data_IF_288508603676
#
_entry.id   IF_288508603676
#
_cell.length_a   1.000
_cell.length_b   1.000
_cell.length_c   1.000
_cell.angle_alpha   90.00
_cell.angle_beta   90.00
_cell.angle_gamma   90.00
#
_symmetry.space_group_name_H-M   'P 1'
#
loop_
_entity.id
_entity.type
_entity.pdbx_description
1 polymer ?
#
# COMPACT_ATOMS: atom_id res chain seq x y z
N UNK A 1 -19.47 -11.69 7.38
CA UNK A 1 -18.47 -12.92 7.86
C UNK A 1 -18.21 -13.28 6.95
N UNK A 2 -16.98 -14.07 6.10
CA UNK A 2 -16.51 -14.23 5.16
C UNK A 2 -16.63 -16.14 5.88
N UNK A 3 -17.13 -16.64 5.08
CA UNK A 3 -17.35 -18.65 5.37
C UNK A 3 -16.14 -19.34 5.29
N UNK A 4 -15.39 -18.62 4.45
CA UNK A 4 -13.68 -18.97 4.05
C UNK A 4 -13.08 -18.68 5.37
N UNK A 5 -11.72 -19.22 5.80
CA UNK A 5 -10.72 -18.78 6.84
C UNK A 5 -9.60 -17.64 6.13
N UNK A 6 -9.64 -16.62 6.25
CA UNK A 6 -8.93 -15.31 6.23
C UNK A 6 -6.92 -15.83 5.81
N UNK A 7 -6.78 -15.82 4.01
CA UNK A 7 -5.43 -16.31 4.09
C UNK A 7 -4.60 -14.75 3.59
N UNK A 8 -4.91 -14.09 3.82
CA UNK A 8 -4.39 -12.73 3.92
C UNK A 8 -3.72 -12.74 4.96
N UNK A 9 -2.38 -12.13 4.80
CA UNK A 9 -1.21 -12.23 6.10
C UNK A 9 -1.02 -10.89 6.04
N UNK A 10 -1.33 -9.71 7.56
CA UNK A 10 -1.41 -8.73 7.57
C UNK A 10 0.12 -8.62 8.24
N UNK A 11 1.06 -7.99 7.54
CA UNK A 11 2.53 -7.84 8.08
C UNK A 11 2.79 -6.74 8.78
N UNK A 12 3.80 -6.90 10.00
CA UNK A 12 3.52 -5.92 10.68
C UNK A 12 4.50 -4.44 9.94
N UNK A 13 3.43 -3.17 10.54
CA UNK A 13 4.42 -1.86 10.14
C UNK A 13 5.72 -1.99 9.94
N UNK A 14 6.21 -0.85 8.93
CA UNK A 14 8.02 -1.44 8.79
C UNK A 14 8.40 0.72 8.92
N UNK A 15 8.81 0.87 10.14
CA UNK A 15 9.38 2.34 10.59
C UNK A 15 10.28 2.65 10.13
N UNK A 16 10.50 4.14 9.47
CA UNK A 16 11.83 4.58 8.91
C UNK A 16 12.04 6.10 9.32
N UNK A 17 13.30 6.22 9.52
CA UNK A 17 13.81 7.33 10.04
C UNK A 17 13.30 8.42 9.43
N UNK A 18 12.76 8.57 8.30
CA UNK A 18 12.73 9.86 7.43
C UNK A 18 12.12 9.40 6.08
N UNK A 19 11.29 10.20 5.54
CA UNK A 19 10.46 9.70 3.87
C UNK A 19 11.53 9.18 2.86
N UNK A 20 12.65 9.85 3.36
CA UNK A 20 13.80 9.06 1.92
C UNK A 20 13.55 7.60 1.73
N UNK A 21 14.02 7.21 3.17
CA UNK A 21 14.06 5.54 3.63
C UNK A 21 13.10 4.87 3.36
N UNK A 22 11.68 5.75 3.59
CA UNK A 22 10.83 4.82 3.47
C UNK A 22 10.48 4.96 1.89
N UNK A 23 10.20 5.50 1.60
CA UNK A 23 9.96 6.00 -0.32
C UNK A 23 10.74 4.62 -0.76
N UNK A 24 12.23 4.98 -0.32
CA UNK A 24 12.73 3.35 -1.15
C UNK A 24 12.48 2.37 -0.77
N UNK A 25 12.13 2.15 0.91
CA UNK A 25 11.33 0.65 0.93
C UNK A 25 10.19 0.28 -0.06
N UNK A 26 9.41 1.28 -0.08
CA UNK A 26 8.17 0.82 -1.22
C UNK A 26 8.35 0.78 -2.01
N UNK A 27 9.60 1.34 -2.81
CA UNK A 27 10.27 0.94 -4.09
C UNK A 27 10.85 -0.20 -4.29
N UNK A 28 11.54 -1.00 -3.53
CA UNK A 28 11.80 -1.61 -3.57
C UNK A 28 10.51 -3.13 -3.12
N UNK A 29 9.92 -2.88 -2.31
CA UNK A 29 8.65 -3.47 -2.65
C UNK A 29 7.74 -3.71 -3.97
N UNK A 30 7.75 -2.75 -4.50
CA UNK A 30 7.03 -2.81 -5.90
C UNK A 30 7.83 -3.33 -6.70
N UNK A 31 8.97 -3.00 -6.63
CA UNK A 31 9.96 -3.88 -7.83
C UNK A 31 9.95 -5.74 -7.84
N UNK A 32 10.08 -5.71 -6.51
CA UNK A 32 9.85 -7.39 -6.02
C UNK A 32 8.27 -8.09 -6.50
N UNK A 33 7.05 -7.07 -6.10
CA UNK A 33 6.06 -7.54 -6.68
C UNK A 33 5.76 -8.06 -8.48
N UNK A 34 6.52 -6.46 -9.11
CA UNK A 34 6.63 -6.50 -10.46
C UNK A 34 6.91 -8.07 -10.96
N UNK A 35 8.51 -8.00 -10.36
CA UNK A 35 9.34 -9.02 -11.05
C UNK A 35 8.51 -10.55 -10.91
N UNK A 36 7.54 -10.26 -9.61
CA UNK A 36 7.15 -11.92 -9.25
C UNK A 36 5.69 -11.74 -10.46
N UNK A 37 5.36 -10.84 -10.99
CA UNK A 37 4.05 -10.21 -11.55
C UNK A 37 2.91 -10.09 -11.19
N UNK A 38 3.27 -10.02 -9.43
CA UNK A 38 2.03 -10.07 -8.43
C UNK A 38 1.60 -8.78 -8.66
N UNK A 39 0.27 -8.49 -8.77
CA UNK A 39 -0.41 -6.94 -8.48
C UNK A 39 -0.10 -5.78 -7.40
N UNK A 40 0.22 -5.12 -7.81
CA UNK A 40 0.46 -4.06 -6.18
C UNK A 40 -0.51 -2.66 -6.19
N UNK A 41 -1.05 -2.71 -4.74
CA UNK A 41 -1.96 -1.63 -4.53
C UNK A 41 -1.20 -0.71 -3.61
N UNK A 42 -0.87 0.36 -3.57
CA UNK A 42 -0.17 1.35 -3.10
C UNK A 42 -1.39 2.12 -2.48
N UNK A 43 -1.81 2.60 -1.49
CA UNK A 43 -2.46 3.20 -0.49
C UNK A 43 -1.82 4.59 -0.26
N UNK A 44 -2.20 5.52 -0.57
CA UNK A 44 -1.79 7.03 0.12
C UNK A 44 -2.91 8.20 0.47
N UNK A 45 -2.15 8.85 1.56
CA UNK A 45 -3.58 9.88 2.16
C UNK A 45 -3.91 10.86 1.93
N UNK A 46 -3.18 11.24 0.32
CA UNK A 46 -3.76 12.58 -0.36
C UNK A 46 -3.33 12.15 -1.70
N UNK A 47 -3.92 13.39 -2.60
CA UNK A 47 -4.00 13.51 -4.05
C UNK A 47 -2.51 13.41 -4.08
N UNK A 48 -1.57 14.79 -3.30
CA UNK A 48 -0.66 15.09 -3.66
C UNK A 48 0.61 13.88 -3.93
N UNK A 49 0.50 13.57 -3.04
CA UNK A 49 1.18 11.99 -2.04
C UNK A 49 1.15 11.00 -3.22
N UNK A 50 -0.21 10.82 -3.85
CA UNK A 50 -0.05 9.69 -5.16
C UNK A 50 0.39 10.29 -6.20
N UNK A 51 0.59 11.38 -6.78
CA UNK A 51 1.12 11.68 -7.67
C UNK A 51 2.58 11.72 -7.53
N UNK A 52 3.30 11.95 -6.64
CA UNK A 52 4.03 12.31 -6.45
C UNK A 52 4.98 10.95 -6.41
N UNK A 53 4.17 9.54 -5.37
CA UNK A 53 4.66 8.30 -5.66
C UNK A 53 4.83 7.92 -6.97
N UNK A 54 3.79 8.47 -8.06
CA UNK A 54 4.01 7.91 -8.95
C UNK A 54 5.03 8.43 -9.70
N UNK A 55 5.42 9.22 -9.73
CA UNK A 55 6.69 9.91 -10.45
C UNK A 55 7.41 9.24 -9.74
N UNK A 56 7.92 9.14 -9.14
CA UNK A 56 9.19 7.94 -8.11
C UNK A 56 8.72 6.82 -8.70
N UNK A 57 8.04 6.19 -8.81
CA UNK A 57 8.07 4.57 -9.70
C UNK A 57 8.42 5.03 -10.87
N UNK A 58 7.64 6.06 -11.48
CA UNK A 58 8.20 5.90 -13.12
C UNK A 58 9.85 6.19 -13.01
N UNK A 59 10.34 7.10 -12.51
CA UNK A 59 11.37 7.49 -12.64
C UNK A 59 12.70 6.74 -11.68
N UNK A 60 12.52 5.41 -11.16
CA UNK A 60 12.92 4.45 -10.16
C UNK A 60 13.14 2.82 -10.94
N UNK A 61 11.60 3.02 -11.68
CA UNK A 61 11.37 1.62 -12.30
C UNK A 61 10.71 1.61 -13.62
N UNK A 62 10.78 2.89 -13.82
CA UNK A 62 10.45 3.00 -15.67
C UNK A 62 9.35 2.49 -16.00
N UNK A 63 7.89 2.25 -14.91
CA UNK A 63 7.11 1.66 -14.72
C UNK A 63 6.26 2.99 -14.74
N UNK A 64 5.04 2.91 -15.88
CA UNK A 64 4.38 4.02 -15.62
C UNK A 64 2.50 3.38 -14.51
N UNK A 65 2.79 3.36 -13.34
CA UNK A 65 1.57 3.22 -12.50
C UNK A 65 0.22 3.66 -12.78
N UNK A 66 -1.11 2.98 -12.96
CA UNK A 66 -2.12 3.57 -12.61
C UNK A 66 -2.44 4.29 -11.61
N UNK A 67 -3.04 5.58 -11.62
CA UNK A 67 -3.32 6.28 -10.74
C UNK A 67 -4.83 6.76 -10.13
N UNK A 68 -5.02 6.09 -9.08
CA UNK A 68 -6.70 6.11 -8.84
C UNK A 68 -7.17 7.24 -7.82
N UNK A 69 -7.30 8.29 -8.32
CA UNK A 69 -7.78 9.22 -7.43
C UNK A 69 -9.30 10.01 -7.46
N UNK A 70 -9.29 11.09 -6.94
CA UNK A 70 -10.92 11.62 -6.88
C UNK A 70 -10.82 12.81 -8.31
N UNK A 71 -9.99 13.17 -9.10
CA UNK A 71 -9.28 13.92 -10.24
C UNK A 71 -10.08 12.86 -11.56
N UNK A 72 -10.31 11.97 -11.17
CA UNK A 72 -10.90 10.98 -12.90
C UNK A 72 -11.38 10.03 -12.05
N UNK A 73 -12.66 10.45 -12.08
CA UNK A 73 -13.50 9.69 -12.03
C UNK A 73 -14.00 8.60 -13.12
N UNK A 74 -13.80 9.15 -14.11
CA UNK A 74 -14.60 8.47 -15.26
C UNK A 74 -13.18 7.46 -16.00
N UNK A 75 -12.36 7.44 -15.17
CA UNK A 75 -11.49 6.14 -15.02
C UNK A 75 -11.59 4.64 -14.42
N UNK A 76 -11.89 5.40 -13.38
CA UNK A 76 -11.88 4.90 -11.65
C UNK A 76 -12.34 3.26 -12.48
N UNK A 77 -13.32 3.12 -13.05
CA UNK A 77 -13.94 1.66 -12.97
C UNK A 77 -12.82 0.75 -14.19
N UNK A 78 -12.43 1.45 -14.95
CA UNK A 78 -11.33 0.98 -15.66
C UNK A 78 -9.75 0.34 -14.93
N UNK A 79 -9.43 0.94 -14.06
CA UNK A 79 -7.96 1.40 -13.22
C UNK A 79 -8.90 -0.26 -11.69
N UNK A 80 -9.72 0.19 -11.60
CA UNK A 80 -10.42 -0.93 -10.45
C UNK A 80 -10.23 -2.17 -11.48
N UNK A 81 -10.86 -2.52 -12.57
CA UNK A 81 -10.64 -3.69 -13.21
C UNK A 81 -9.43 -4.12 -13.51
N UNK A 82 -8.51 -3.75 -13.54
CA UNK A 82 -7.10 -4.34 -14.18
C UNK A 82 -6.38 -4.03 -12.76
N UNK A 83 -6.67 -3.48 -11.78
CA UNK A 83 -5.70 -3.25 -10.64
C UNK A 83 -5.21 -4.95 -10.10
N UNK A 84 -6.16 -5.56 -10.06
CA UNK A 84 -6.17 -7.31 -9.91
C UNK A 84 -5.38 -8.00 -10.67
N UNK A 85 -5.09 -7.92 -11.79
CA UNK A 85 -4.32 -8.18 -12.91
C UNK A 85 -2.63 -8.41 -12.74
N UNK A 86 -2.03 -9.74 -13.40
CA UNK A 86 -0.60 -9.62 -13.07
C UNK A 86 -0.07 -8.20 -13.71
N UNK A 87 0.95 -8.29 -12.58
CA UNK A 87 1.91 -6.75 -13.31
C UNK A 87 1.58 -5.50 -13.31
N UNK A 88 0.08 -5.55 -12.47
CA UNK A 88 -0.45 -4.50 -12.64
C UNK A 88 0.22 -3.72 -10.56
N UNK A 89 0.36 -2.48 -11.57
CA UNK A 89 0.84 -1.27 -9.96
C UNK A 89 -0.12 -0.17 -9.92
N UNK A 90 -0.64 -0.41 -8.81
CA UNK A 90 -2.16 1.05 -8.97
C UNK A 90 -1.44 1.78 -7.83
N UNK A 91 -1.92 3.11 -8.07
CA UNK A 91 -1.78 3.72 -6.37
C UNK A 91 -3.00 4.50 -6.57
N UNK A 92 -3.59 4.33 -5.19
CA UNK A 92 -4.75 4.92 -4.61
C UNK A 92 -4.95 5.95 -3.78
N UNK A 93 -5.58 6.97 -3.79
CA UNK A 93 -5.84 7.21 -2.11
C UNK A 93 -6.72 6.36 -1.48
N UNK A 94 -7.31 7.00 -0.47
CA UNK A 94 -7.56 6.27 0.52
C UNK A 94 -9.12 6.42 0.26
N UNK A 95 -9.85 7.45 -0.37
CA UNK A 95 -11.10 7.20 -0.63
C UNK A 95 -11.14 6.78 -2.14
N UNK A 96 -10.49 6.41 -3.12
CA UNK A 96 -10.91 6.37 -4.03
C UNK A 96 -11.21 4.38 -4.60
N UNK A 97 -12.07 4.61 -4.99
CA UNK A 97 -12.74 2.85 -5.94
C UNK A 97 -13.26 2.34 -4.44
N UNK A 98 -13.97 3.11 -3.44
CA UNK A 98 -14.75 3.23 -2.21
C UNK A 98 -15.60 2.04 -2.55
N UNK A 99 -15.71 0.62 -1.30
CA UNK A 99 -16.85 0.01 -1.99
C UNK A 99 -16.45 -0.74 -3.36
N UNK A 100 -15.93 -0.79 -3.96
CA UNK A 100 -15.70 -1.30 -5.24
C UNK A 100 -14.48 -2.91 -5.21
N UNK A 101 -14.84 -4.10 -5.18
CA UNK A 101 -13.97 -5.23 -5.43
C UNK A 101 -13.17 -5.08 -6.36
N UNK A 102 -11.62 -5.25 -6.11
CA UNK A 102 -10.74 -5.97 -6.78
C UNK A 102 -10.79 -7.17 -7.19
N UNK A 103 -10.85 -7.52 -8.29
CA UNK A 103 -11.12 -8.88 -8.58
C UNK A 103 -9.37 -9.25 -8.89
N UNK A 104 -9.27 -10.59 -8.39
CA UNK A 104 -7.73 -11.19 -9.10
C UNK A 104 -8.23 -11.74 -10.47
N UNK A 105 -7.06 -10.89 -11.42
CA UNK A 105 -6.77 -12.20 -12.51
C UNK A 105 -6.34 -13.62 -12.55
N UNK A 106 -6.11 -14.19 -14.05
CA UNK A 106 -5.90 -15.29 -13.53
C UNK A 106 -4.34 -15.74 -12.82
N UNK A 107 -4.14 -16.40 -12.36
CA UNK A 107 -3.08 -16.97 -12.13
C UNK A 107 -2.35 -16.16 -10.94
N UNK A 108 -3.19 -15.02 -10.47
CA UNK A 108 -2.77 -14.32 -9.17
C UNK A 108 -2.86 -14.95 -8.11
N UNK A 109 -3.84 -15.28 -8.02
CA UNK A 109 -4.06 -16.65 -6.84
C UNK A 109 -2.64 -17.59 -5.83
N UNK A 110 -2.27 -17.60 -7.29
CA UNK A 110 -0.77 -18.58 -7.10
C UNK A 110 0.70 -17.84 -6.69
N UNK A 111 0.39 -16.35 -7.40
CA UNK A 111 1.47 -15.14 -7.02
C UNK A 111 1.41 -14.87 -5.38
N UNK A 112 0.31 -15.34 -4.71
CA UNK A 112 0.09 -14.54 -3.58
C UNK A 112 -1.15 -13.70 -3.54
N UNK A 113 -1.59 -13.70 -4.50
CA UNK A 113 -3.04 -12.59 -4.68
C UNK A 113 -2.82 -11.22 -4.67
N UNK A 114 -3.38 -10.16 -4.14
CA UNK A 114 -3.03 -8.30 -3.92
C UNK A 114 -2.08 -8.60 -2.94
N UNK A 115 -1.00 -7.36 -3.48
CA UNK A 115 0.04 -7.08 -2.32
C UNK A 115 -0.68 -5.66 -2.08
N UNK A 116 -1.10 -5.04 -1.04
CA UNK A 116 -1.83 -3.81 -0.30
C UNK A 116 -0.54 -3.07 0.08
N UNK A 117 0.08 -2.11 0.02
CA UNK A 117 1.18 -1.53 0.49
C UNK A 117 0.15 0.30 1.33
N UNK A 118 0.44 0.29 2.29
CA UNK A 118 -0.04 1.79 2.56
C UNK A 118 1.25 2.31 2.75
N UNK A 119 1.15 3.81 2.49
CA UNK A 119 2.47 5.10 2.48
C UNK A 119 2.43 5.55 3.85
N UNK A 120 1.71 5.79 4.76
CA UNK A 120 0.83 5.67 5.82
C UNK A 120 -0.32 5.46 6.78
N UNK A 121 0.14 5.96 8.05
CA UNK A 121 -1.39 5.14 8.61
C UNK A 121 -2.21 6.60 8.76
N UNK A 122 -3.20 6.40 9.13
CA UNK A 122 -4.74 7.25 9.13
C UNK A 122 -4.91 7.19 10.54
N UNK A 123 -5.79 8.40 10.67
CA UNK A 123 -6.16 8.80 12.41
C UNK A 123 -7.42 7.61 12.67
N UNK A 124 -7.84 7.07 11.46
CA UNK A 124 -8.74 6.51 11.58
C UNK A 124 -8.24 4.95 11.70
N UNK A 125 -8.34 3.97 12.34
CA UNK A 125 -7.80 2.85 12.13
C UNK A 125 -9.33 2.12 10.86
N UNK A 126 -10.27 2.40 11.15
CA UNK A 126 -10.64 2.06 9.93
C UNK A 126 -11.18 2.06 9.01
N UNK A 127 -9.97 3.01 8.14
CA UNK A 127 -9.39 3.67 7.00
C UNK A 127 -8.50 2.67 6.97
N UNK A 128 -7.40 2.05 7.99
CA UNK A 128 -6.56 1.80 7.28
C UNK A 128 -6.92 0.30 6.97
N UNK A 129 -8.03 -0.44 7.99
CA UNK A 129 -8.28 -1.58 7.64
C UNK A 129 -9.25 -1.42 6.40
N UNK A 130 -9.58 -0.39 6.22
CA UNK A 130 -10.77 -0.85 4.67
C UNK A 130 -9.67 -0.59 3.46
N UNK A 131 -8.32 -0.24 3.69
CA UNK A 131 -7.23 -0.41 2.64
C UNK A 131 -6.81 -2.00 2.49
N UNK A 132 -6.13 -2.38 4.06
CA UNK A 132 -6.29 -3.58 4.07
C UNK A 132 -7.47 -4.69 3.40
N UNK A 133 -8.27 -4.87 3.50
CA UNK A 133 -9.66 -5.02 3.36
C UNK A 133 -9.98 -5.34 2.00
N UNK A 134 -8.46 -4.59 0.90
CA UNK A 134 -9.00 -4.83 -0.71
C UNK A 134 -8.29 -5.73 -0.67
N UNK A 135 -7.03 -6.55 -0.32
CA UNK A 135 -6.61 -7.45 -0.32
C UNK A 135 -7.13 -8.96 0.44
N UNK A 136 -6.95 -10.00 0.04
CA UNK A 136 -7.43 -11.34 0.37
C UNK A 136 -9.12 -11.73 0.44
N UNK A 137 -9.66 -11.01 -0.20
CA UNK A 137 -11.25 -11.12 -0.17
C UNK A 137 -11.52 -12.74 -0.44
N UNK A 138 -12.44 -13.04 0.11
CA UNK A 138 -13.14 -14.40 0.06
C UNK A 138 -12.45 -15.44 0.39
N UNK A 139 -11.32 -15.20 1.03
CA UNK A 139 -10.21 -16.32 1.54
C UNK A 139 -9.23 -16.36 0.18
N UNK A 140 -9.18 -15.59 -0.78
CA UNK A 140 -7.83 -15.42 -1.32
C UNK A 140 -6.74 -15.01 -0.44
N UNK A 141 -5.51 -15.57 -1.13
CA UNK A 141 -4.07 -15.03 -0.73
C UNK A 141 -4.23 -13.38 -0.12
N UNK A 142 -3.02 -12.77 0.20
CA UNK A 142 -2.93 -11.71 0.24
C UNK A 142 -1.75 -11.03 0.84
N UNK A 143 -1.06 -9.77 0.63
CA UNK A 143 -0.26 -9.43 2.11
C UNK A 143 -0.68 -8.11 1.90
N UNK A 144 -0.41 -7.19 3.07
CA UNK A 144 -0.71 -6.07 3.47
C UNK A 144 0.38 -5.45 4.42
N UNK A 145 0.87 -4.12 3.76
CA UNK A 145 2.12 -3.81 5.19
C UNK A 145 1.88 -2.05 4.74
N UNK A 146 2.15 -1.59 6.01
CA UNK A 146 2.41 -0.12 6.09
C UNK A 146 3.47 0.21 6.25
N UNK A 147 4.17 1.20 5.80
CA UNK A 147 4.91 1.79 5.46
C UNK A 147 5.08 2.85 6.21
N UNK A 148 5.96 3.50 7.11
CA UNK A 148 5.68 4.59 8.23
C UNK A 148 6.98 4.92 8.04
N UNK A 149 6.91 6.70 8.28
CA UNK A 149 8.77 7.62 9.12
C UNK A 149 7.76 8.04 10.15
N UNK A 150 9.19 8.90 10.58
CA UNK A 150 9.04 9.50 11.69
C UNK A 150 8.70 11.00 11.32
N UNK A 151 8.98 11.42 9.90
CA UNK A 151 8.22 12.69 9.39
C UNK A 151 7.08 12.55 8.32
N UNK A 152 6.66 11.45 8.80
CA UNK A 152 4.78 11.14 8.50
C UNK A 152 4.00 12.44 9.01
N UNK A 153 3.08 12.96 8.72
CA UNK A 153 2.11 13.74 9.46
C UNK A 153 1.55 13.65 10.33
N UNK A 154 0.73 12.18 10.61
CA UNK A 154 0.74 11.64 12.37
C UNK A 154 1.56 11.64 13.01
N UNK A 155 2.59 11.19 12.63
CA UNK A 155 3.81 10.74 13.35
C UNK A 155 3.98 12.22 14.32
N UNK A 156 3.98 13.18 13.41
CA UNK A 156 4.51 14.40 14.07
C UNK A 156 3.19 14.81 15.36
N UNK A 157 2.28 14.58 14.47
CA UNK A 157 1.27 14.71 15.61
C UNK A 157 1.21 14.17 17.02
N UNK A 158 1.77 12.93 17.08
CA UNK A 158 2.30 12.29 18.55
C UNK A 158 3.60 12.20 18.85
N UNK A 159 4.42 13.41 18.48
CA UNK A 159 5.79 12.99 18.45
C UNK A 159 6.53 13.95 19.91
N UNK A 160 6.01 13.35 20.55
CA UNK A 160 6.39 13.53 22.67
C UNK A 160 8.00 13.09 22.04
N UNK A 161 8.70 13.17 23.06
CA UNK A 161 10.32 12.76 23.05
C UNK A 161 10.77 11.35 23.01
N UNK A 162 9.21 11.30 24.02
CA UNK A 162 9.50 9.43 24.58
C UNK A 162 8.94 8.39 23.58
N UNK A 163 7.43 9.02 22.61
CA UNK A 163 7.62 8.02 21.15
C UNK A 163 8.75 8.08 20.19
N UNK A 164 9.56 9.57 19.81
CA UNK A 164 10.12 9.80 18.92
C UNK A 164 11.37 8.50 19.69
N UNK A 165 11.20 8.05 20.66
CA UNK A 165 12.70 7.57 21.09
C UNK A 165 12.12 5.44 20.85
N UNK A 166 10.85 5.60 21.59
CA UNK A 166 10.42 4.24 20.84
C UNK A 166 10.54 4.14 19.35
N UNK A 167 10.08 4.92 18.77
CA UNK A 167 10.02 4.43 17.26
C UNK A 167 11.65 4.52 16.60
N UNK A 168 12.54 5.31 17.06
CA UNK A 168 13.41 5.14 16.70
C UNK A 168 14.15 3.52 16.77
N UNK A 169 13.88 3.06 18.21
CA UNK A 169 14.20 1.80 18.71
C UNK A 169 14.02 0.43 18.25
N UNK A 170 12.32 0.53 17.68
CA UNK A 170 11.71 -0.52 16.77
C UNK A 170 12.55 -0.21 15.39
N UNK A 171 12.94 0.36 14.96
CA UNK A 171 13.65 0.68 13.72
C UNK A 171 15.19 0.14 13.77
N UNK A 172 15.66 0.36 14.89
CA UNK A 172 17.34 -0.15 15.57
C UNK A 172 16.99 -1.24 15.13
N UNK A 173 15.58 -2.10 15.91
CA UNK A 173 15.79 -3.64 15.99
C UNK A 173 15.23 -4.01 15.05
N UNK A 174 15.26 -3.36 13.99
CA UNK A 174 14.71 -4.24 12.53
C UNK A 174 16.08 -4.61 11.69
N UNK A 175 17.11 -3.40 11.64
CA UNK A 175 18.21 -3.39 11.09
C UNK A 175 19.24 -4.42 11.67
N UNK A 176 19.13 -4.51 12.61
CA UNK A 176 19.94 -5.78 13.70
C UNK A 176 20.04 -6.85 13.11
#
# INVERSE_FOLDING_TARGET
PTNKPVARIDHHDEIYRNKQEKYDAIIKQIAECVERKQPVLVGTVSIEKSEELAKIVQNKLGIKPAVLNAKQHEREADIIANAGQKGAVTIATNMAGRGTDIKLGEGVVELGGLCVLGTERHESRRIDNQLRGRSGRQGDPGYTRFFLSTEDDLMRRFGSEKFKTLLGYMVNQKDG
#
